data_IF_008844503955
#
_entry.id   IF_008844503955
#
_cell.length_a   1.000
_cell.length_b   1.000
_cell.length_c   1.000
_cell.angle_alpha   90.00
_cell.angle_beta   90.00
_cell.angle_gamma   90.00
#
_symmetry.space_group_name_H-M   'P 1'
#
loop_
_entity.id
_entity.type
_entity.pdbx_description
1 polymer ?
#
# COMPACT_ATOMS: atom_id res chain seq x y z
N UNK A 1 -7.09 11.00 -16.80
CA UNK A 1 -5.67 11.54 -15.71
C UNK A 1 -4.85 10.81 -16.48
N UNK A 2 -3.65 11.22 -16.87
CA UNK A 2 -2.27 10.69 -17.43
C UNK A 2 -1.88 10.14 -16.07
N UNK A 3 -1.98 9.02 -16.32
CA UNK A 3 -1.12 8.15 -15.40
C UNK A 3 0.02 7.65 -15.28
N UNK A 4 0.99 8.34 -16.57
CA UNK A 4 2.32 8.45 -16.99
C UNK A 4 3.36 9.05 -15.97
N UNK A 5 2.56 9.86 -14.86
CA UNK A 5 3.27 11.08 -14.00
C UNK A 5 3.03 10.62 -12.86
N UNK A 6 2.48 9.80 -12.37
CA UNK A 6 1.71 9.72 -11.14
C UNK A 6 2.62 8.60 -10.22
N UNK A 7 3.32 9.13 -9.12
CA UNK A 7 4.29 8.57 -7.99
C UNK A 7 3.71 7.29 -7.68
N UNK A 8 2.68 7.42 -6.79
CA UNK A 8 2.11 6.41 -6.19
C UNK A 8 0.67 6.57 -6.65
N UNK A 9 0.05 5.41 -7.25
CA UNK A 9 -1.57 5.06 -7.21
C UNK A 9 -1.99 3.95 -6.81
N UNK A 10 -2.23 4.83 -5.06
CA UNK A 10 -2.95 3.76 -4.28
C UNK A 10 -4.38 3.09 -4.74
N UNK A 11 -5.33 3.76 -5.48
CA UNK A 11 -6.54 3.05 -6.04
C UNK A 11 -6.63 1.90 -6.64
N UNK A 12 -4.89 1.83 -7.85
CA UNK A 12 -4.64 1.26 -8.92
C UNK A 12 -3.88 0.26 -7.75
N UNK A 13 -2.98 0.54 -7.06
CA UNK A 13 -2.25 -0.83 -6.15
C UNK A 13 -3.39 -1.68 -5.31
N UNK A 14 -4.43 -1.07 -4.63
CA UNK A 14 -5.38 -1.60 -3.97
C UNK A 14 -6.21 -2.53 -4.97
N UNK A 15 -6.86 -2.27 -6.36
CA UNK A 15 -7.25 -2.84 -6.95
C UNK A 15 -6.70 -4.11 -7.49
N UNK A 16 -5.60 -4.60 -7.59
CA UNK A 16 -4.37 -5.04 -7.86
C UNK A 16 -4.48 -6.47 -6.83
N UNK A 17 -4.74 -5.84 -5.68
CA UNK A 17 -4.96 -7.14 -5.03
C UNK A 17 -5.93 -7.18 -4.00
N UNK A 18 -7.01 -6.88 -4.90
CA UNK A 18 -8.33 -7.48 -4.42
C UNK A 18 -8.94 -6.49 -2.77
N UNK A 19 -8.09 -5.14 -2.93
CA UNK A 19 -8.91 -4.28 -2.26
C UNK A 19 -8.34 -4.31 -0.24
N UNK A 20 -6.56 -5.24 -0.36
CA UNK A 20 -6.43 -5.36 0.54
C UNK A 20 -4.73 -4.23 0.81
N UNK A 21 -5.26 -3.25 1.82
CA UNK A 21 -4.27 -2.19 1.80
C UNK A 21 -3.18 -2.80 2.85
N UNK A 22 -3.59 -3.58 3.80
CA UNK A 22 -2.05 -4.12 4.87
C UNK A 22 -1.46 -4.75 3.73
N UNK A 23 -1.79 -5.88 2.99
CA UNK A 23 -0.84 -6.31 1.60
C UNK A 23 0.32 -5.29 0.97
N UNK A 24 -0.99 -4.28 0.39
CA UNK A 24 -0.23 -2.91 -0.54
C UNK A 24 0.86 -2.66 -0.06
N UNK A 25 0.85 -1.79 1.47
CA UNK A 25 1.66 -1.36 2.06
C UNK A 25 3.08 -2.17 2.57
N UNK A 26 2.29 -3.15 2.56
CA UNK A 26 3.78 -4.06 3.33
C UNK A 26 4.93 -4.31 2.34
N UNK A 27 3.89 -4.52 0.54
CA UNK A 27 4.86 -4.94 -0.22
C UNK A 27 5.71 -3.39 -0.47
N UNK A 28 4.53 -2.05 -0.29
CA UNK A 28 5.44 -0.60 -0.48
C UNK A 28 6.60 -0.68 0.00
N UNK A 29 6.46 -0.95 1.47
CA UNK A 29 7.84 -0.98 2.98
C UNK A 29 9.09 -1.94 2.17
N UNK A 30 8.48 -3.43 1.31
CA UNK A 30 9.53 -4.10 1.17
C UNK A 30 10.09 -3.57 -0.07
N UNK A 31 9.47 -3.21 -1.31
CA UNK A 31 10.11 -2.23 -1.86
C UNK A 31 11.12 -1.16 -2.01
N UNK A 32 10.61 -0.41 -0.48
CA UNK A 32 11.40 1.03 -0.12
C UNK A 32 12.86 -0.05 0.17
N UNK A 33 13.11 -0.89 0.72
CA UNK A 33 14.08 -1.43 1.34
C UNK A 33 14.64 -2.29 0.50
N UNK A 34 14.39 -2.73 -0.08
CA UNK A 34 14.92 -3.51 -1.67
C UNK A 34 15.78 -2.28 -2.33
N UNK A 35 15.06 -1.20 -2.88
CA UNK A 35 15.94 -0.87 -3.96
C UNK A 35 16.23 0.70 -3.89
N UNK A 36 17.06 0.76 -2.06
CA UNK A 36 16.82 1.57 -1.50
C UNK A 36 18.79 2.34 -2.05
N UNK A 37 19.53 0.66 -2.14
CA UNK A 37 20.34 1.16 -2.69
C UNK A 37 20.75 1.16 -4.14
N UNK A 38 19.91 0.97 -4.98
CA UNK A 38 19.79 0.64 -6.20
C UNK A 38 20.70 1.14 -7.05
N UNK A 39 21.00 2.40 -7.04
CA UNK A 39 21.99 3.52 -7.96
C UNK A 39 23.16 2.62 -7.69
N UNK A 40 23.82 2.68 -6.04
CA UNK A 40 24.68 2.02 -5.83
C UNK A 40 25.54 0.84 -6.81
N UNK A 41 24.26 0.08 -6.73
CA UNK A 41 24.32 -1.62 -7.27
C UNK A 41 24.34 -0.76 -8.64
N UNK A 42 23.85 -0.22 -9.41
CA UNK A 42 23.75 -0.02 -10.69
C UNK A 42 25.53 0.35 -11.44
N UNK A 43 25.71 1.50 -10.59
CA UNK A 43 26.97 2.06 -11.10
C UNK A 43 27.78 0.95 -10.80
N UNK A 44 27.90 -0.16 -9.39
CA UNK A 44 28.91 -0.77 -9.28
C UNK A 44 28.88 -2.31 -10.79
N UNK A 45 27.74 -2.25 -11.13
CA UNK A 45 27.56 -3.32 -12.36
C UNK A 45 28.21 -2.64 -13.43
N UNK A 46 27.76 -0.97 -14.26
CA UNK A 46 28.58 -0.30 -14.75
C UNK A 46 29.92 -0.29 -14.54
N UNK A 47 30.26 0.16 -13.93
CA UNK A 47 32.07 0.19 -13.57
C UNK A 47 32.47 -1.25 -13.86
N UNK A 48 31.95 -2.32 -14.06
CA UNK A 48 32.76 -3.57 -14.29
C UNK A 48 32.00 -4.12 -15.35
N UNK A 49 31.20 -3.31 -15.90
CA UNK A 49 31.21 -3.78 -17.78
C UNK A 49 29.88 -4.88 -17.47
N UNK A 50 29.00 -5.22 -16.41
CA UNK A 50 28.38 -6.06 -16.37
C UNK A 50 26.69 -5.50 -16.71
N UNK A 51 26.42 -5.46 -17.63
CA UNK A 51 25.16 -5.00 -17.84
C UNK A 51 24.03 -5.01 -18.23
N UNK A 52 24.26 -6.54 -18.45
CA UNK A 52 23.21 -7.45 -18.30
C UNK A 52 22.83 -7.80 -16.83
N UNK A 53 23.42 -7.90 -15.89
CA UNK A 53 22.76 -7.94 -14.17
C UNK A 53 22.78 -5.82 -14.49
N UNK A 54 22.54 -5.23 -14.59
CA UNK A 54 22.35 -3.99 -14.38
C UNK A 54 20.91 -4.03 -15.06
N UNK A 55 20.70 -4.62 -16.01
CA UNK A 55 19.57 -5.00 -17.29
C UNK A 55 18.40 -5.55 -16.29
N UNK A 56 19.20 -6.67 -15.73
CA UNK A 56 18.40 -7.71 -15.06
C UNK A 56 17.66 -6.74 -13.68
N UNK A 57 18.56 -6.17 -12.81
CA UNK A 57 17.82 -5.42 -11.55
C UNK A 57 16.67 -4.02 -12.50
N UNK A 58 16.72 -3.64 -13.57
CA UNK A 58 15.90 -2.71 -13.61
C UNK A 58 14.34 -3.90 -14.58
N UNK A 59 15.04 -4.06 -15.03
CA UNK A 59 14.00 -5.03 -15.66
C UNK A 59 12.68 -5.86 -14.26
N UNK A 60 13.13 -6.05 -13.12
CA UNK A 60 12.75 -6.38 -11.94
C UNK A 60 12.23 -5.44 -11.77
N UNK A 61 12.75 -4.14 -11.01
CA UNK A 61 11.91 -2.77 -10.77
C UNK A 61 10.61 -2.73 -11.59
N UNK A 62 11.33 -2.48 -13.29
CA UNK A 62 10.26 -1.91 -14.18
C UNK A 62 8.63 -2.88 -13.92
N UNK A 63 8.95 -4.59 -13.40
CA UNK A 63 8.07 -5.46 -12.94
C UNK A 63 7.12 -4.75 -12.00
N UNK A 64 7.61 -4.59 -10.63
CA UNK A 64 7.28 -4.42 -9.48
C UNK A 64 6.67 -3.52 -9.71
N UNK A 65 7.25 -2.07 -10.33
CA UNK A 65 6.29 -0.79 -10.07
C UNK A 65 5.24 -1.15 -10.93
N UNK A 66 5.01 -1.23 -12.09
CA UNK A 66 4.21 -1.79 -12.70
C UNK A 66 2.83 -2.10 -11.78
N UNK A 67 3.04 -3.61 -10.78
CA UNK A 67 2.05 -4.16 -10.19
C UNK A 67 1.34 -3.00 -8.95
N UNK A 68 2.86 -2.16 -8.51
CA UNK A 68 2.27 -1.25 -6.88
C UNK A 68 1.52 -0.22 -7.54
N UNK A 69 1.07 0.58 -9.32
CA UNK A 69 0.92 1.25 -9.22
C UNK A 69 1.86 2.74 -9.29
N UNK A 70 3.12 1.84 -9.66
CA UNK A 70 4.55 3.38 -9.01
C UNK A 70 4.69 4.01 -10.64
N UNK A 71 3.59 4.29 -11.69
CA UNK A 71 3.79 4.60 -13.03
C UNK A 71 4.58 5.37 -13.34
N UNK A 72 4.92 6.75 -12.70
CA UNK A 72 6.40 7.46 -13.11
C UNK A 72 7.80 6.63 -12.83
N UNK A 73 8.11 5.93 -12.15
CA UNK A 73 9.24 5.37 -11.63
C UNK A 73 9.03 3.90 -13.01
N UNK A 74 7.92 3.70 -13.55
CA UNK A 74 7.50 2.21 -14.28
C UNK A 74 7.90 3.00 -15.60
N UNK A 75 7.79 4.06 -15.67
CA UNK A 75 7.86 5.26 -17.17
C UNK A 75 9.38 5.31 -17.36
N UNK A 76 9.89 5.90 -16.15
CA UNK A 76 11.45 6.75 -15.85
C UNK A 76 12.45 5.15 -16.56
N UNK A 77 11.86 3.98 -15.62
CA UNK A 77 13.11 3.03 -16.28
C UNK A 77 12.93 1.99 -17.27
N UNK A 78 12.22 2.22 -18.47
CA UNK A 78 12.47 1.82 -19.94
C UNK A 78 13.25 2.76 -20.13
N UNK A 79 13.77 3.70 -20.55
CA UNK A 79 15.45 4.55 -21.50
C UNK A 79 15.87 3.66 -20.77
N UNK A 80 15.80 3.79 -18.98
CA UNK A 80 17.14 3.23 -18.64
C UNK A 80 17.20 1.42 -19.29
N UNK A 81 16.42 0.32 -18.66
CA UNK A 81 16.47 -0.80 -19.28
C UNK A 81 17.19 -1.08 -20.91
N UNK A 82 16.51 -0.31 -21.54
CA UNK A 82 16.53 -0.52 -22.72
C UNK A 82 18.82 -0.43 -23.45
N UNK A 83 18.72 0.92 -22.86
CA UNK A 83 20.22 1.23 -22.99
C UNK A 83 21.00 0.34 -22.33
N UNK A 84 20.78 -0.20 -21.06
CA UNK A 84 21.64 -1.66 -20.68
C UNK A 84 21.26 -3.14 -21.44
N UNK A 85 19.96 -3.27 -22.30
CA UNK A 85 19.73 -4.48 -23.06
C UNK A 85 20.50 -4.41 -24.57
N UNK A 86 20.49 -3.04 -25.10
CA UNK A 86 20.72 -2.92 -26.24
C UNK A 86 21.52 -2.44 -26.62
N UNK A 87 22.00 -1.04 -26.35
CA UNK A 87 23.49 -0.02 -26.06
C UNK A 87 24.41 -0.73 -25.45
N UNK A 88 24.34 -1.66 -24.35
CA UNK A 88 25.03 -1.67 -23.03
C UNK A 88 25.95 -0.74 -23.05
N UNK A 89 25.17 0.36 -22.76
CA UNK A 89 25.70 1.55 -21.89
C UNK A 89 24.41 2.00 -21.37
N UNK A 90 25.05 3.20 -20.30
CA UNK A 90 23.98 4.11 -19.69
C UNK A 90 23.18 5.38 -20.07
N UNK A 91 22.06 4.91 -20.03
CA UNK A 91 21.19 5.88 -20.77
C UNK A 91 20.92 7.62 -20.51
N UNK A 92 20.84 8.34 -21.13
CA UNK A 92 20.89 9.93 -21.00
C UNK A 92 19.68 10.53 -19.52
N UNK A 93 18.84 9.26 -19.11
CA UNK A 93 17.61 9.27 -18.57
C UNK A 93 18.08 8.74 -17.41
N UNK A 94 19.60 8.38 -16.86
CA UNK A 94 19.40 7.51 -15.88
C UNK A 94 19.73 8.53 -14.51
N UNK A 95 20.22 9.52 -14.46
CA UNK A 95 19.88 11.05 -13.88
C UNK A 95 18.56 10.76 -13.41
N UNK A 96 17.66 11.32 -13.81
CA UNK A 96 16.55 11.40 -14.01
C UNK A 96 15.73 10.19 -13.32
N UNK A 97 15.80 9.20 -13.90
CA UNK A 97 15.51 7.69 -12.94
C UNK A 97 15.58 7.68 -12.04
N UNK A 98 16.94 7.70 -11.71
CA UNK A 98 17.40 7.81 -9.96
C UNK A 98 16.67 9.16 -9.47
N UNK A 99 16.57 9.97 -9.75
CA UNK A 99 15.71 11.58 -9.24
C UNK A 99 13.76 10.86 -8.49
N UNK A 100 13.20 10.52 -9.72
CA UNK A 100 12.17 9.47 -9.64
C UNK A 100 12.12 8.23 -9.24
N UNK A 101 13.23 7.32 -8.42
CA UNK A 101 13.24 6.52 -7.85
C UNK A 101 13.45 7.14 -6.10
N UNK A 102 14.09 7.99 -5.85
CA UNK A 102 14.29 8.70 -4.72
C UNK A 102 12.93 9.60 -4.39
N UNK A 103 12.58 9.91 -5.26
CA UNK A 103 11.03 10.36 -5.02
C UNK A 103 9.87 9.56 -4.65
N UNK A 104 9.99 8.56 -5.25
CA UNK A 104 9.04 7.29 -4.90
C UNK A 104 9.81 6.78 -3.65
N UNK A 105 10.43 6.73 -3.44
CA UNK A 105 10.94 6.48 -2.12
C UNK A 105 10.61 6.97 -1.18
N UNK A 106 10.90 8.35 -1.36
CA UNK A 106 10.02 9.40 0.04
C UNK A 106 8.96 9.70 0.01
N UNK A 107 8.00 9.13 -1.45
CA UNK A 107 6.50 9.47 -1.02
C UNK A 107 6.14 8.05 -0.79
N UNK A 108 6.53 7.02 -0.74
CA UNK A 108 6.09 5.82 -0.03
C UNK A 108 7.03 5.95 1.70
N UNK A 109 7.43 6.48 1.99
CA UNK A 109 7.88 6.20 3.06
C UNK A 109 7.56 7.14 4.05
N UNK A 110 6.99 8.15 3.21
CA UNK A 110 5.95 9.36 4.24
C UNK A 110 4.59 8.73 4.15
N UNK A 111 4.27 7.79 3.06
CA UNK A 111 2.73 7.07 3.30
C UNK A 111 2.94 5.95 4.47
N UNK A 112 4.04 5.29 4.26
CA UNK A 112 4.00 4.20 5.42
C UNK A 112 4.28 4.75 7.23
N UNK A 113 5.11 5.94 6.98
CA UNK A 113 5.42 6.87 8.14
C UNK A 113 4.80 7.25 9.07
N UNK A 114 3.47 7.87 7.67
CA UNK A 114 1.99 8.96 8.41
C UNK A 114 1.59 7.61 9.34
N UNK A 115 1.47 7.83 10.70
CA UNK A 115 0.38 7.31 11.44
C UNK A 115 -0.55 7.50 11.02
N UNK A 116 -1.60 6.69 10.98
CA UNK A 116 -3.37 7.26 10.31
C UNK A 116 -3.61 8.23 10.45
N UNK A 117 -3.29 9.28 9.80
CA UNK A 117 -3.31 10.84 10.17
C UNK A 117 -4.56 11.35 8.51
N UNK A 118 -5.30 10.33 8.15
CA UNK A 118 -6.55 10.85 7.50
C UNK A 118 -7.23 10.55 9.11
N UNK A 119 -7.45 12.02 9.62
CA UNK A 119 -8.26 12.22 10.44
C UNK A 119 -9.11 13.34 9.57
N UNK A 120 -10.06 12.84 8.58
CA UNK A 120 -10.88 13.67 8.54
C UNK A 120 -11.43 14.38 10.26
N UNK A 121 -11.77 15.40 10.06
CA UNK A 121 -11.86 16.18 11.60
C UNK A 121 -12.84 15.52 12.62
N UNK A 122 -12.58 16.17 14.04
CA UNK A 122 -13.24 15.47 14.92
C UNK A 122 -14.79 16.41 14.59
N UNK A 123 -16.00 15.50 13.59
CA UNK A 123 -17.25 15.87 14.05
C UNK A 123 -17.61 15.31 15.38
N UNK A 124 -18.56 16.17 15.73
CA UNK A 124 -18.94 15.95 17.40
C UNK A 124 -19.55 14.58 17.27
N UNK A 125 -19.46 13.27 18.41
CA UNK A 125 -19.74 12.30 18.78
C UNK A 125 -21.47 12.85 17.94
N UNK A 126 -21.90 12.54 16.57
CA UNK A 126 -23.10 12.61 16.43
C UNK A 126 -23.55 10.74 16.53
N UNK A 127 -24.98 10.99 17.15
CA UNK A 127 -25.33 9.33 17.61
C UNK A 127 -25.68 8.44 16.14
N UNK A 128 -25.90 9.03 14.46
CA UNK A 128 -26.07 9.15 13.44
C UNK A 128 -25.06 8.31 12.50
N UNK A 129 -24.01 8.79 13.27
CA UNK A 129 -22.25 7.85 12.64
C UNK A 129 -22.18 6.63 13.26
N UNK A 130 -22.54 6.22 14.72
CA UNK A 130 -21.99 5.44 15.68
C UNK A 130 -23.31 4.27 15.17
N UNK A 131 -24.82 4.55 15.14
CA UNK A 131 -26.03 4.18 14.65
C UNK A 131 -25.94 3.48 13.46
N UNK A 132 -25.54 3.92 12.53
CA UNK A 132 -24.96 3.69 11.13
C UNK A 132 -23.47 2.71 11.09
N UNK A 133 -22.81 3.02 11.84
CA UNK A 133 -21.54 1.73 11.63
C UNK A 133 -22.11 0.57 12.47
N UNK A 134 -23.18 0.64 13.75
CA UNK A 134 -23.64 -0.66 14.37
C UNK A 134 -24.23 -0.98 13.76
N UNK A 135 -25.47 -0.57 13.10
CA UNK A 135 -26.19 -0.89 12.19
C UNK A 135 -25.48 -1.96 10.50
N UNK A 136 -24.14 -1.31 10.08
CA UNK A 136 -23.28 -1.85 9.10
C UNK A 136 -22.68 -2.93 9.53
N UNK A 137 -21.81 -2.81 10.62
CA UNK A 137 -21.56 -4.14 11.39
C UNK A 137 -22.39 -5.16 11.97
N UNK A 138 -23.65 -4.89 12.30
CA UNK A 138 -24.63 -5.63 12.67
C UNK A 138 -25.31 -6.80 11.54
N UNK A 139 -25.43 -6.02 10.38
CA UNK A 139 -25.71 -6.28 8.98
C UNK A 139 -25.16 -7.63 8.18
N UNK A 140 -23.60 -7.17 8.12
CA UNK A 140 -22.13 -8.11 7.96
C UNK A 140 -22.36 -9.12 8.73
N UNK A 141 -22.30 -9.22 10.21
CA UNK A 141 -22.58 -10.46 11.02
C UNK A 141 -23.59 -11.30 10.74
N UNK A 142 -24.54 -10.90 10.61
CA UNK A 142 -25.37 -11.65 10.33
C UNK A 142 -25.92 -12.26 9.10
N UNK A 143 -24.93 -11.50 8.34
CA UNK A 143 -24.65 -12.38 7.11
C UNK A 143 -23.56 -13.07 7.16
N UNK A 144 -22.74 -13.09 8.13
CA UNK A 144 -21.47 -14.07 8.25
C UNK A 144 -20.84 -13.23 6.59
N UNK A 145 -20.67 -12.25 6.68
CA UNK A 145 -19.78 -11.95 4.82
C UNK A 145 -18.63 -11.05 5.44
N UNK A 146 -17.46 -11.86 5.14
CA UNK A 146 -16.38 -11.16 5.07
C UNK A 146 -16.10 -9.80 5.77
N UNK A 147 -15.62 -9.49 6.76
CA UNK A 147 -14.94 -8.43 6.74
C UNK A 147 -14.31 -7.83 6.95
N UNK A 148 -13.23 -7.11 6.01
CA UNK A 148 -12.01 -6.30 5.99
C UNK A 148 -11.46 -5.62 7.70
N UNK A 149 -10.63 -6.24 8.20
CA UNK A 149 -9.88 -5.80 9.11
C UNK A 149 -9.97 -4.20 9.53
N UNK A 150 -9.33 -3.51 8.60
CA UNK A 150 -9.90 -1.70 8.01
C UNK A 150 -11.00 -1.26 8.16
N UNK A 151 -12.25 -1.85 7.96
CA UNK A 151 -13.72 -1.55 7.63
C UNK A 151 -13.89 -1.73 8.99
N UNK A 152 -13.51 -3.30 10.29
CA UNK A 152 -14.03 -3.51 11.20
C UNK A 152 -13.48 -2.12 12.18
N UNK A 153 -12.13 -2.03 11.89
CA UNK A 153 -11.72 -1.14 12.82
C UNK A 153 -12.32 0.35 12.35
N UNK A 154 -12.82 1.22 11.61
CA UNK A 154 -13.76 2.20 10.99
C UNK A 154 -14.80 1.88 11.86
N UNK A 155 -15.23 0.93 12.23
CA UNK A 155 -16.71 0.59 12.55
C UNK A 155 -16.56 0.65 13.65
N UNK A 156 -15.92 0.10 14.59
CA UNK A 156 -15.89 -0.06 16.15
C UNK A 156 -15.25 1.40 16.64
N UNK A 157 -14.41 2.50 15.47
CA UNK A 157 -14.11 3.51 16.19
C UNK A 157 -15.04 4.22 15.99
N UNK A 158 -15.95 4.68 15.31
CA UNK A 158 -17.29 5.16 15.53
C UNK A 158 -18.19 5.11 16.64
N UNK A 159 -18.13 3.52 16.89
CA UNK A 159 -18.93 3.32 17.92
C UNK A 159 -18.33 3.58 19.55
N UNK A 160 -16.95 4.83 19.54
CA UNK A 160 -16.48 4.70 20.72
C UNK A 160 -16.70 3.05 21.48
N UNK A 161 -16.58 2.10 21.29
CA UNK A 161 -16.57 1.42 22.27
C UNK A 161 -15.81 0.96 23.46
N UNK A 162 -15.29 0.38 24.72
CA UNK A 162 -14.62 0.43 25.62
C UNK A 162 -13.27 -0.77 24.86
N UNK A 163 -12.12 -0.48 24.93
CA UNK A 163 -11.38 -1.02 24.39
C UNK A 163 -11.18 -2.81 24.45
N UNK A 164 -11.87 -3.46 25.80
CA UNK A 164 -12.36 -4.72 26.02
C UNK A 164 -13.33 -5.03 25.04
N UNK A 165 -14.07 -4.28 25.40
CA UNK A 165 -15.36 -4.40 23.83
C UNK A 165 -14.92 -5.06 22.82
N UNK A 166 -14.18 -3.83 22.10
CA UNK A 166 -13.80 -3.93 21.09
C UNK A 166 -12.56 -4.68 20.67
N UNK A 167 -11.67 -5.50 21.49
CA UNK A 167 -10.67 -6.71 21.63
C UNK A 167 -11.56 -7.66 21.42
N UNK A 168 -12.47 -8.22 21.93
CA UNK A 168 -13.63 -9.23 21.89
C UNK A 168 -14.42 -9.22 20.42
N UNK A 169 -14.79 -8.12 19.95
CA UNK A 169 -15.27 -8.48 18.67
C UNK A 169 -14.23 -8.57 17.62
N UNK A 170 -13.03 -8.22 17.53
CA UNK A 170 -12.31 -8.44 16.74
C UNK A 170 -11.72 -9.87 16.73
N UNK A 171 -11.48 -10.85 18.00
CA UNK A 171 -10.86 -11.84 18.23
C UNK A 171 -12.40 -12.58 17.86
N UNK A 172 -13.58 -12.47 18.25
CA UNK A 172 -14.57 -13.37 17.54
C UNK A 172 -14.60 -13.27 16.01
N UNK A 173 -14.64 -12.05 15.22
CA UNK A 173 -14.46 -12.24 13.98
C UNK A 173 -13.31 -12.28 13.28
N UNK A 174 -12.01 -12.83 13.65
CA UNK A 174 -10.87 -13.32 13.22
C UNK A 174 -11.37 -14.65 13.51
N UNK A 175 -11.52 -15.32 14.33
CA UNK A 175 -12.33 -16.37 14.55
C UNK A 175 -13.20 -17.22 13.96
N UNK A 176 -14.10 -15.90 13.41
CA UNK A 176 -15.32 -16.35 12.57
C UNK A 176 -16.37 -16.62 13.06
N UNK A 177 -16.15 -16.44 14.84
CA UNK A 177 -17.17 -16.59 15.46
C UNK A 177 -18.01 -15.68 15.46
N UNK A 178 -19.40 -15.54 14.07
CA UNK A 178 -20.15 -14.24 14.31
C UNK A 178 -21.05 -14.10 15.14
N UNK A 179 -21.60 -15.14 15.62
CA UNK A 179 -22.72 -14.96 17.06
C UNK A 179 -21.85 -14.37 17.89
N UNK A 180 -20.49 -14.90 18.58
CA UNK A 180 -20.16 -14.03 19.66
C UNK A 180 -20.04 -12.52 19.18
N UNK A 181 -19.50 -12.09 18.41
CA UNK A 181 -19.43 -10.84 17.51
C UNK A 181 -20.49 -9.94 18.06
N UNK A 182 -21.72 -11.04 17.70
CA UNK A 182 -22.96 -9.97 17.81
C UNK A 182 -23.34 -10.02 19.34
N UNK A 183 -22.98 -11.03 20.00
CA UNK A 183 -23.53 -10.61 21.46
C UNK A 183 -22.45 -9.84 21.89
N UNK A 184 -21.26 -9.71 21.62
CA UNK A 184 -20.59 -8.86 22.36
C UNK A 184 -21.11 -7.07 22.08
N UNK A 185 -21.43 -6.88 20.45
CA UNK A 185 -22.03 -5.73 20.09
C UNK A 185 -23.05 -5.38 20.84
N UNK A 186 -24.35 -6.37 21.04
CA UNK A 186 -25.63 -6.13 21.70
C UNK A 186 -25.86 -5.88 23.47
N UNK A 187 -24.39 -6.22 23.81
CA UNK A 187 -23.92 -5.82 25.40
C UNK A 187 -23.43 -4.59 25.22
N UNK A 188 -22.53 -3.80 24.34
CA UNK A 188 -22.15 -2.76 24.05
C UNK A 188 -22.99 -1.42 24.06
#
# INVERSE_FOLDING_TARGET
MDQSTTVVDIDFGMSQLSGNKKLLFTLLGKFTDEYRSLDADLQAHVAKGDFNEAYSLVHTLKGVTGNLGLFALHNASKPVESGFRNDKRVAEQYPAFIAVLDETIAAVDALIKEPEVTASAPAPANGAAAEQARKQLMTALKASEFIAQDKLDEWLDALALPQEKRSAIIDAVDELDYEEAISELENS
#
